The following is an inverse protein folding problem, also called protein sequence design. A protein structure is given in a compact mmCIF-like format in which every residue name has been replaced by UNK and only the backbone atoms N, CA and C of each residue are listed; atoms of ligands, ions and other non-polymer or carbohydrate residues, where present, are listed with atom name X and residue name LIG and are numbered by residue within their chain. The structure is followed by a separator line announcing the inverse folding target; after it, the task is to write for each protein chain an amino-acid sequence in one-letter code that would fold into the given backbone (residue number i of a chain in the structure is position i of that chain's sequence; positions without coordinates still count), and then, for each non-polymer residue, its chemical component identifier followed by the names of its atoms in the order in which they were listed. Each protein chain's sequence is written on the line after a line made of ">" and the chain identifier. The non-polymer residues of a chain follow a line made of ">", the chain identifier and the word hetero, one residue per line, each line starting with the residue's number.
data_IF_214161537982
#
_entry.id   IF_214161537982
#
_cell.length_a   1.000
_cell.length_b   1.000
_cell.length_c   1.000
_cell.angle_alpha   90.00
_cell.angle_beta   90.00
_cell.angle_gamma   90.00
#
_symmetry.space_group_name_H-M   'P 1'
#
loop_
_entity.id
_entity.type
_entity.pdbx_description
1 polymer ?
#
# COMPACT_ATOMS: atom_id res chain seq x y z
N UNK A 1 -7.22 -16.67 10.11
CA UNK A 1 -7.28 -15.63 11.41
C UNK A 1 -5.55 -14.90 10.50
N UNK A 2 -4.53 -15.53 10.02
CA UNK A 2 -3.52 -14.33 9.32
C UNK A 2 -3.53 -13.85 7.79
N UNK A 3 -4.38 -14.67 7.38
CA UNK A 3 -5.15 -14.23 5.90
C UNK A 3 -6.26 -12.67 5.99
N UNK A 4 -6.92 -12.78 7.02
CA UNK A 4 -7.82 -11.72 7.16
C UNK A 4 -7.73 -10.09 7.36
N UNK A 5 -6.47 -10.42 8.04
CA UNK A 5 -5.39 -9.37 8.77
C UNK A 5 -4.61 -8.63 7.18
N UNK A 6 -4.26 -9.83 6.54
CA UNK A 6 -3.34 -9.18 4.59
C UNK A 6 -4.52 -8.45 4.39
N UNK A 7 -5.49 -9.26 4.23
CA UNK A 7 -6.43 -8.47 3.26
C UNK A 7 -6.75 -6.83 3.16
N UNK A 8 -7.33 -6.91 5.22
CA UNK A 8 -7.22 -5.36 5.76
C UNK A 8 -5.82 -4.73 5.50
N UNK A 9 -4.90 -5.07 5.86
CA UNK A 9 -3.86 -4.39 5.40
C UNK A 9 -3.80 -3.58 4.00
N UNK A 10 -3.83 -4.65 3.14
CA UNK A 10 -3.30 -3.94 1.41
C UNK A 10 -4.83 -3.30 1.09
N UNK A 11 -6.08 -3.23 2.11
CA UNK A 11 -7.12 -2.21 1.41
C UNK A 11 -7.17 -1.00 1.72
N UNK A 12 -6.33 -1.13 3.30
CA UNK A 12 -5.84 -0.04 3.87
C UNK A 12 -4.85 0.66 3.03
N UNK A 13 -3.89 -0.23 2.74
CA UNK A 13 -2.72 0.75 1.29
C UNK A 13 -3.48 1.06 0.62
N UNK A 14 -4.09 0.53 -0.15
CA UNK A 14 -5.00 0.78 -1.71
C UNK A 14 -5.83 2.04 -1.43
N UNK A 15 -6.54 2.07 -0.16
CA UNK A 15 -7.05 3.40 -0.02
C UNK A 15 -6.39 4.51 0.44
N UNK A 16 -5.25 4.58 1.18
CA UNK A 16 -4.50 5.69 1.53
C UNK A 16 -3.65 6.34 0.03
N UNK A 17 -3.07 5.23 -0.71
CA UNK A 17 -2.69 5.44 -2.33
C UNK A 17 -4.03 6.23 -2.98
N UNK A 18 -5.12 5.95 -2.94
CA UNK A 18 -5.91 6.70 -3.89
C UNK A 18 -6.60 7.86 -3.26
N UNK A 19 -6.84 7.90 -1.87
CA UNK A 19 -7.32 9.10 -0.97
C UNK A 19 -6.15 10.22 -0.50
N UNK A 20 -5.16 9.73 -0.72
CA UNK A 20 -4.19 10.64 -0.28
C UNK A 20 -2.53 10.59 -0.65
N UNK A 21 -2.24 11.86 -1.38
CA UNK A 21 -1.35 12.41 -2.26
C UNK A 21 0.47 11.62 -1.50
N UNK A 22 0.29 11.47 -0.23
CA UNK A 22 1.19 10.86 0.77
C UNK A 22 2.42 10.26 0.14
N UNK A 23 3.68 10.36 0.10
CA UNK A 23 4.72 9.49 -0.45
C UNK A 23 4.42 8.39 0.39
N UNK A 24 4.78 7.00 -0.56
CA UNK A 24 4.93 5.54 -0.24
C UNK A 24 5.60 5.52 1.26
N UNK A 25 6.57 5.90 1.59
CA UNK A 25 7.29 6.00 2.24
C UNK A 25 6.90 6.66 4.22
N UNK A 26 6.07 7.21 3.92
CA UNK A 26 5.05 8.13 4.86
C UNK A 26 3.85 6.90 5.17
N UNK A 27 3.14 6.17 4.22
CA UNK A 27 2.23 5.44 4.25
C UNK A 27 3.09 4.04 4.77
N UNK A 28 4.10 3.55 4.64
CA UNK A 28 4.90 2.82 5.27
C UNK A 28 5.17 2.53 6.88
N UNK A 29 5.43 3.61 6.98
CA UNK A 29 5.64 4.05 8.44
C UNK A 29 4.53 4.18 9.22
N UNK A 30 3.20 4.89 8.64
CA UNK A 30 1.99 5.22 8.90
C UNK A 30 1.13 3.34 9.60
N UNK A 31 1.58 2.55 8.87
CA UNK A 31 1.45 0.90 9.16
C UNK A 31 2.57 -0.05 9.42
N UNK A 32 3.81 0.70 10.52
CA UNK A 32 4.77 0.39 11.19
C UNK A 32 5.39 -0.77 10.40
N UNK A 33 6.29 -0.42 8.84
CA UNK A 33 6.82 -1.24 8.25
C UNK A 33 8.19 -0.12 8.11
N UNK A 34 9.56 -0.56 8.50
CA UNK A 34 10.34 0.04 8.38
C UNK A 34 10.80 0.43 7.33
N UNK A 35 10.20 0.47 6.11
CA UNK A 35 10.40 1.23 5.04
C UNK A 35 9.33 0.72 3.51
N UNK A 36 9.50 1.91 2.65
CA UNK A 36 8.47 1.54 1.42
C UNK A 36 8.62 0.61 0.46
N UNK A 37 10.19 -0.42 0.41
CA UNK A 37 10.30 -1.93 -0.08
C UNK A 37 9.91 -2.69 0.70
N UNK A 38 9.79 -2.42 1.81
CA UNK A 38 8.97 -3.68 2.75
C UNK A 38 7.43 -3.75 2.23
N UNK A 39 6.65 -2.42 1.96
CA UNK A 39 5.69 -2.41 1.89
C UNK A 39 4.88 -2.49 0.43
N UNK A 40 5.89 -1.88 -0.54
CA UNK A 40 6.31 -2.74 -1.99
C UNK A 40 5.98 -4.57 -2.70
N UNK A 41 6.63 -4.86 -1.40
CA UNK A 41 7.14 -6.48 -1.74
C UNK A 41 5.69 -6.61 -0.98
N UNK A 42 5.24 -6.78 -0.17
CA UNK A 42 4.04 -7.15 0.26
C UNK A 42 3.05 -6.78 -0.64
N UNK A 43 2.55 -5.82 -1.05
CA UNK A 43 1.58 -4.72 -1.89
C UNK A 43 1.71 -5.93 -2.60
N UNK A 44 2.68 -6.11 -3.73
CA UNK A 44 3.11 -6.98 -4.66
C UNK A 44 2.90 -8.20 -4.54
N UNK A 45 3.11 -8.46 -3.49
CA UNK A 45 2.26 -10.15 -3.57
C UNK A 45 0.87 -10.37 -3.27
N UNK A 46 0.18 -9.44 -2.81
CA UNK A 46 -1.51 -9.37 -2.90
C UNK A 46 -1.97 -8.62 -3.24
N UNK A 47 -1.37 -7.81 -4.26
CA UNK A 47 -2.37 -7.30 -5.61
C UNK A 47 -1.67 -7.35 -6.79
N UNK A 48 -0.90 -8.07 -6.67
CA UNK A 48 0.24 -8.67 -8.02
C UNK A 48 0.95 -7.38 -8.71
N UNK A 49 0.53 -5.39 -8.02
CA UNK A 49 1.35 -4.54 -8.98
C UNK A 49 2.00 -3.85 -7.94
N UNK A 50 2.91 -2.95 -7.96
CA UNK A 50 3.17 -1.72 -6.89
C UNK A 50 2.39 -0.71 -6.70
N UNK A 51 2.76 -0.36 -5.45
CA UNK A 51 1.78 1.04 -4.81
C UNK A 51 2.00 2.10 -5.92
N UNK A 52 2.98 2.35 -6.50
CA UNK A 52 3.06 3.09 -7.19
C UNK A 52 2.45 3.28 -8.24
N UNK A 53 2.32 1.97 -9.44
CA UNK A 53 1.85 1.74 -9.90
C UNK A 53 -0.01 1.67 -9.91
N UNK A 54 -0.01 1.44 -8.57
CA UNK A 54 -1.57 1.19 -8.46
C UNK A 54 -2.26 2.77 -8.10
N UNK A 55 -1.18 3.51 -7.28
CA UNK A 55 -1.42 5.10 -7.53
C UNK A 55 -1.43 6.16 -8.60
N UNK A 56 -0.59 5.54 -9.88
CA UNK A 56 -0.77 6.27 -10.77
C UNK A 56 -2.32 5.68 -11.53
N UNK A 57 -2.39 4.24 -11.71
CA UNK A 57 -3.69 4.55 -12.23
C UNK A 57 -4.76 4.56 -11.40
N UNK A 58 -4.93 4.57 -10.30
CA UNK A 58 -6.18 4.56 -9.84
C UNK A 58 -6.25 5.78 -9.03
N UNK A 59 -4.81 6.61 -8.48
CA UNK A 59 -5.15 7.84 -7.79
C UNK A 59 -5.39 8.91 -9.06
N UNK A 60 -6.35 9.66 -8.43
CA UNK A 60 -7.49 10.86 -9.39
C UNK A 60 -6.11 11.94 -9.21
N UNK A 61 -6.15 12.43 -10.61
CA UNK A 61 -5.32 13.88 -10.39
C UNK A 61 -6.02 14.97 -9.39
#
# INVERSE_FOLDING_TARGET
>A
VLSEIRRIRVNQICRMLVETNRPISEIAIALGYTGPEHIARYFRREMGTTPLAYRRKFGQK
#
